data_IF_538125518559
#
_entry.id   IF_538125518559
#
_cell.length_a   1.000
_cell.length_b   1.000
_cell.length_c   1.000
_cell.angle_alpha   90.00
_cell.angle_beta   90.00
_cell.angle_gamma   90.00
#
_symmetry.space_group_name_H-M   'P 1'
#
loop_
_entity.id
_entity.type
_entity.pdbx_description
1 polymer ?
#
# COMPACT_ATOMS: atom_id res chain seq x y z
N UNK A 1 1.54 -1.30 -1.30
CA UNK A 1 1.80 -0.20 -1.33
C UNK A 1 0.98 0.76 -0.99
N UNK A 2 1.50 2.10 -0.31
CA UNK A 2 -0.04 2.85 -0.17
C UNK A 2 0.01 3.90 -0.54
N UNK A 3 0.62 4.61 -1.98
CA UNK A 3 1.05 5.58 -2.60
C UNK A 3 -0.64 6.17 -2.78
N UNK A 4 -0.76 7.55 -2.33
CA UNK A 4 -2.08 8.78 -2.53
C UNK A 4 -1.49 9.14 -3.49
N UNK A 5 -2.85 9.94 -4.49
CA UNK A 5 -2.52 11.04 -5.79
C UNK A 5 -3.37 10.27 -6.68
N UNK A 6 -3.05 11.47 -7.93
CA UNK A 6 -3.98 11.18 -9.05
C UNK A 6 -3.96 10.76 -10.15
N UNK A 7 -1.98 10.67 -10.34
CA UNK A 7 -1.57 10.39 -11.61
C UNK A 7 -0.41 8.85 -11.16
N UNK A 8 -0.76 8.02 -11.89
CA UNK A 8 -0.35 6.96 -12.09
C UNK A 8 -0.30 6.18 -10.78
N UNK A 9 -1.06 6.48 -9.61
CA UNK A 9 -1.21 5.71 -8.33
C UNK A 9 -1.39 4.68 -8.87
N UNK A 10 -2.83 4.22 -9.09
CA UNK A 10 -3.54 3.12 -9.70
C UNK A 10 -3.10 1.84 -10.47
N UNK A 11 -2.41 2.49 -11.84
CA UNK A 11 -1.11 1.78 -11.84
C UNK A 11 0.10 0.99 -11.53
N UNK A 12 0.86 2.07 -10.33
CA UNK A 12 1.46 1.49 -9.83
C UNK A 12 1.42 0.35 -8.63
N UNK A 13 -0.01 0.76 -8.05
CA UNK A 13 -0.43 -0.18 -6.98
C UNK A 13 -0.97 -1.26 -8.01
N UNK A 14 -1.46 -1.67 -8.86
CA UNK A 14 -1.61 -2.57 -10.16
C UNK A 14 -0.76 -3.59 -10.28
N UNK A 15 0.80 -2.85 -10.41
CA UNK A 15 2.09 -3.76 -10.80
C UNK A 15 2.63 -4.55 -9.47
N UNK A 16 2.29 -3.70 -8.26
CA UNK A 16 2.84 -4.37 -6.87
C UNK A 16 1.44 -5.87 -6.80
N UNK A 17 0.52 -5.77 -6.97
CA UNK A 17 -0.45 -6.78 -7.24
C UNK A 17 0.05 -8.11 -8.03
N UNK A 18 0.76 -7.68 -8.98
CA UNK A 18 1.09 -8.96 -10.00
C UNK A 18 2.63 -9.57 -9.55
N UNK A 19 3.27 -9.26 -8.45
CA UNK A 19 4.41 -9.89 -7.93
C UNK A 19 3.80 -11.00 -7.24
N UNK A 20 4.19 -12.19 -7.83
CA UNK A 20 4.10 -13.54 -7.23
C UNK A 20 4.79 -13.66 -6.02
N UNK A 21 5.74 -13.43 -5.84
CA UNK A 21 6.56 -13.96 -3.94
C UNK A 21 6.63 -12.81 -3.04
N UNK A 22 6.50 -12.02 -3.45
CA UNK A 22 6.49 -10.61 -2.45
C UNK A 22 5.15 -10.33 -1.74
N UNK A 23 5.13 -10.77 -0.29
CA UNK A 23 3.47 -10.54 0.41
C UNK A 23 3.50 -8.86 0.39
N UNK A 24 3.00 -8.52 0.06
CA UNK A 24 2.30 -7.01 0.02
C UNK A 24 0.58 -6.86 0.98
N UNK A 25 1.03 -5.24 1.39
CA UNK A 25 -0.10 -4.64 1.48
C UNK A 25 -1.02 -3.71 0.57
N UNK A 26 -1.61 -3.41 -0.04
CA UNK A 26 -2.39 -2.44 -0.96
C UNK A 26 -3.21 -2.12 -0.53
N UNK A 27 -3.58 -0.39 -0.33
CA UNK A 27 -5.08 0.08 -0.30
C UNK A 27 -5.27 0.45 -1.95
N UNK A 28 -5.91 -0.32 -2.36
CA UNK A 28 -6.70 -0.18 -3.69
C UNK A 28 -7.17 1.61 -4.24
N UNK A 29 -6.96 1.77 -5.57
CA UNK A 29 -7.60 3.14 -5.96
C UNK A 29 -6.63 3.75 -5.25
N UNK A 30 -7.01 5.14 -5.16
CA UNK A 30 -6.41 6.66 -5.32
C UNK A 30 -5.88 6.79 -3.70
N UNK A 31 -6.43 6.39 -2.50
CA UNK A 31 -6.30 6.80 -1.80
C UNK A 31 -4.80 5.92 -0.93
N UNK A 32 -4.63 6.83 -0.25
CA UNK A 32 -3.18 6.13 0.53
C UNK A 32 -2.16 7.29 1.80
N UNK A 33 -1.31 7.25 1.50
CA UNK A 33 -0.30 8.15 2.31
C UNK A 33 0.48 7.91 3.29
N UNK A 34 1.08 8.81 4.15
CA UNK A 34 2.13 8.16 4.58
C UNK A 34 1.74 7.70 5.97
N UNK A 35 0.91 8.38 6.80
CA UNK A 35 -0.04 7.98 7.73
C UNK A 35 -0.63 7.05 7.93
N UNK A 36 -0.99 6.08 6.66
CA UNK A 36 -1.35 5.00 6.38
C UNK A 36 -0.54 4.23 6.47
N UNK A 37 0.65 3.98 6.20
CA UNK A 37 1.85 2.89 5.37
C UNK A 37 2.33 3.39 7.35
N UNK A 38 2.43 4.25 8.01
CA UNK A 38 2.57 4.45 9.36
C UNK A 38 1.89 3.30 10.66
N UNK A 39 0.68 3.33 10.39
CA UNK A 39 -0.80 2.82 10.60
C UNK A 39 -0.10 1.28 10.61
N UNK A 40 0.35 0.52 9.30
CA UNK A 40 0.27 -0.59 8.92
C UNK A 40 1.21 -1.01 9.39
N UNK A 41 2.60 -0.67 9.56
CA UNK A 41 3.85 -0.66 10.20
C UNK A 41 3.57 -0.73 11.89
N UNK A 42 2.95 0.36 12.23
CA UNK A 42 2.57 -0.01 13.25
C UNK A 42 1.92 -1.21 14.09
N UNK A 43 0.81 -1.74 13.59
CA UNK A 43 -0.10 -2.83 13.60
C UNK A 43 0.15 -3.83 13.73
N UNK A 44 1.65 -4.13 12.50
CA UNK A 44 2.84 -5.29 12.28
C UNK A 44 3.62 -5.33 13.51
N UNK A 45 3.94 -4.44 13.96
CA UNK A 45 4.96 -4.08 15.29
C UNK A 45 4.27 -4.45 16.07
N UNK A 46 2.72 -4.34 16.38
CA UNK A 46 2.29 -4.60 18.24
C UNK A 46 1.26 -5.45 17.85
N UNK A 47 0.98 -6.22 16.66
CA UNK A 47 0.28 -7.18 16.46
C UNK A 47 -0.80 -7.35 17.13
N UNK A 48 -1.43 -5.80 16.29
CA UNK A 48 -3.22 -5.19 16.64
C UNK A 48 -3.66 -5.71 15.32
#
# INVERSE_FOLDING_TARGET
GVPVGFVNVVQSKELILTLPDTPYIVARGRKGGSNVAAAICNALLYRI
#
